data_IF_553307510589
#
_entry.id   IF_553307510589
#
_cell.length_a   1.000
_cell.length_b   1.000
_cell.length_c   1.000
_cell.angle_alpha   90.00
_cell.angle_beta   90.00
_cell.angle_gamma   90.00
#
_symmetry.space_group_name_H-M   'P 1'
#
loop_
_entity.id
_entity.type
_entity.pdbx_description
1 polymer ?
#
# COMPACT_ATOMS: atom_id res chain seq x y z
N UNK A 1 -12.69 7.24 6.45
CA UNK A 1 -11.55 6.97 5.81
C UNK A 1 -10.91 6.31 7.08
N UNK A 2 -10.10 5.19 7.43
CA UNK A 2 -9.16 4.48 8.68
C UNK A 2 -8.36 4.87 7.41
N UNK A 3 -6.63 4.45 8.24
CA UNK A 3 -5.40 4.45 7.25
C UNK A 3 -5.02 3.47 8.34
N UNK A 4 -4.69 2.46 8.20
CA UNK A 4 -4.17 1.40 8.95
C UNK A 4 -2.67 0.84 8.35
N UNK A 5 -1.70 1.20 8.67
CA UNK A 5 -0.60 1.28 8.24
C UNK A 5 0.26 0.10 8.76
N UNK A 6 0.75 -1.04 8.20
CA UNK A 6 1.83 -1.87 8.68
C UNK A 6 2.89 -2.00 7.87
N UNK A 7 3.81 -2.07 9.21
CA UNK A 7 5.31 -2.11 9.01
C UNK A 7 5.98 -3.36 8.06
N UNK A 8 6.85 -3.93 7.22
CA UNK A 8 7.32 -5.19 6.65
C UNK A 8 7.32 -6.39 8.00
N UNK A 9 7.37 -7.15 7.86
CA UNK A 9 7.54 -8.06 8.77
C UNK A 9 8.52 -9.62 8.21
N UNK A 10 8.35 -11.04 8.16
CA UNK A 10 9.04 -11.61 7.85
C UNK A 10 8.46 -12.31 6.34
N UNK A 11 7.30 -11.65 5.73
CA UNK A 11 6.72 -12.04 4.29
C UNK A 11 7.94 -11.56 3.58
N UNK A 12 7.94 -12.04 2.00
CA UNK A 12 8.09 -11.46 0.88
C UNK A 12 7.02 -10.45 0.66
N UNK A 13 7.89 -9.32 -0.51
CA UNK A 13 6.83 -8.77 -1.23
C UNK A 13 5.86 -9.39 -2.13
N UNK A 14 6.32 -10.57 -2.73
CA UNK A 14 5.63 -11.85 -3.62
C UNK A 14 5.01 -12.23 -2.46
N UNK A 15 4.65 -12.66 -1.35
CA UNK A 15 3.65 -13.12 -0.51
C UNK A 15 2.90 -11.95 -0.30
N UNK A 16 3.25 -10.78 0.13
CA UNK A 16 2.30 -9.80 0.51
C UNK A 16 1.03 -9.84 -0.51
N UNK A 17 1.32 -9.34 -1.74
CA UNK A 17 0.92 -9.47 -2.94
C UNK A 17 0.00 -10.12 -3.12
N UNK A 18 0.23 -11.35 -3.15
CA UNK A 18 -0.27 -12.74 -3.25
C UNK A 18 -1.53 -13.08 -2.32
N UNK A 19 -1.13 -12.44 -1.13
CA UNK A 19 -2.14 -12.27 -0.34
C UNK A 19 -3.28 -11.20 -0.07
N UNK A 20 -3.18 -9.96 -1.08
CA UNK A 20 -3.81 -9.36 -1.02
C UNK A 20 -4.87 -9.71 -2.62
N UNK A 21 -4.53 -10.22 -3.51
CA UNK A 21 -4.82 -10.36 -4.66
C UNK A 21 -5.64 -11.74 -4.40
N UNK A 22 -5.18 -12.63 -3.58
CA UNK A 22 -5.71 -14.10 -3.39
C UNK A 22 -7.66 -13.93 -3.17
N UNK A 23 -8.08 -15.25 -3.23
CA UNK A 23 -9.59 -15.61 -3.06
C UNK A 23 -10.08 -15.51 -2.06
N UNK A 24 -9.09 -15.51 -1.16
CA UNK A 24 -9.58 -15.93 0.29
C UNK A 24 -8.93 -15.09 2.14
N UNK A 25 -9.55 -14.79 2.78
CA UNK A 25 -8.90 -14.18 3.46
C UNK A 25 -8.01 -14.23 5.00
N UNK A 26 -7.22 -14.00 5.64
CA UNK A 26 -6.78 -14.21 7.03
C UNK A 26 -7.27 -15.59 7.94
N UNK A 27 -8.88 -15.49 7.34
CA UNK A 27 -9.25 -16.74 8.24
C UNK A 27 -9.80 -17.70 6.75
N UNK A 28 -9.35 -17.71 5.93
CA UNK A 28 -9.58 -19.13 5.23
C UNK A 28 -11.24 -18.40 4.50
N UNK A 29 -11.98 -17.35 4.70
CA UNK A 29 -12.95 -17.03 4.41
C UNK A 29 -13.21 -16.63 2.84
N UNK A 30 -13.59 -16.94 1.88
CA UNK A 30 -13.70 -16.49 0.51
C UNK A 30 -13.85 -15.16 0.09
N UNK A 31 -13.12 -14.43 -0.53
CA UNK A 31 -13.89 -12.80 -0.94
C UNK A 31 -14.63 -12.78 -2.23
N UNK A 32 -15.84 -11.90 -1.72
CA UNK A 32 -16.48 -11.95 -2.46
C UNK A 32 -17.48 -10.58 -2.26
N UNK A 33 -17.26 -9.74 -3.44
CA UNK A 33 -16.71 -10.11 -4.41
C UNK A 33 -15.58 -9.84 -4.20
N UNK A 34 -14.43 -10.77 -5.88
CA UNK A 34 -13.16 -10.80 -4.97
C UNK A 34 -12.53 -10.09 -5.57
N UNK A 35 -10.90 -9.51 -4.94
CA UNK A 35 -9.93 -8.37 -4.94
C UNK A 35 -10.23 -7.85 -6.32
N UNK A 36 -9.77 -6.87 -6.55
CA UNK A 36 -9.69 -6.53 -8.21
C UNK A 36 -8.16 -5.47 -8.47
N UNK A 37 -7.17 -5.35 -9.12
CA UNK A 37 -6.43 -4.77 -9.14
C UNK A 37 -6.71 -2.94 -9.59
N UNK A 38 -6.29 -2.07 -8.61
CA UNK A 38 -6.52 -0.37 -8.92
C UNK A 38 -5.44 0.70 -9.65
N UNK A 39 -4.24 0.44 -8.89
CA UNK A 39 -3.03 0.61 -9.64
C UNK A 39 -1.71 0.78 -9.18
N UNK A 40 -0.74 0.93 -9.70
CA UNK A 40 0.74 0.34 -9.39
C UNK A 40 1.25 -0.51 -10.16
N UNK A 41 2.26 -1.20 -10.01
CA UNK A 41 2.72 -2.26 -10.66
C UNK A 41 3.35 -3.11 -9.39
N UNK A 42 2.67 -4.70 -9.71
CA UNK A 42 3.19 -5.50 -9.22
C UNK A 42 4.31 -5.71 -9.21
N UNK A 43 4.93 -5.88 -10.47
CA UNK A 43 6.04 -6.48 -10.81
C UNK A 43 7.50 -5.22 -10.60
N UNK A 44 7.36 -4.11 -10.77
CA UNK A 44 8.31 -3.26 -10.29
C UNK A 44 8.68 -3.35 -9.19
N UNK A 45 7.42 -3.71 -7.53
CA UNK A 45 7.46 -4.11 -6.36
C UNK A 45 8.25 -4.96 -5.99
N UNK A 46 8.02 -5.91 -6.98
CA UNK A 46 9.30 -7.68 -6.73
C UNK A 46 10.59 -6.80 -7.40
N UNK A 47 10.97 -6.30 -8.64
CA UNK A 47 12.22 -5.70 -9.26
C UNK A 47 12.80 -4.92 -8.15
N UNK A 48 12.20 -3.58 -7.46
CA UNK A 48 12.38 -2.68 -6.60
C UNK A 48 13.11 -3.70 -5.01
N UNK A 49 12.12 -4.36 -4.62
CA UNK A 49 12.57 -5.19 -3.46
C UNK A 49 13.12 -6.29 -3.64
N UNK A 50 14.02 -6.91 -4.70
CA UNK A 50 14.62 -8.23 -5.28
C UNK A 50 16.01 -7.86 -4.72
N UNK A 51 16.65 -6.71 -5.39
CA UNK A 51 17.43 -6.48 -5.40
C UNK A 51 18.35 -5.70 -3.93
N UNK A 52 17.30 -5.54 -3.09
CA UNK A 52 17.96 -5.34 -1.30
C UNK A 52 18.51 -5.67 -0.47
N UNK A 53 18.87 -6.06 0.00
CA UNK A 53 19.77 -6.13 1.22
C UNK A 53 19.25 -6.10 2.45
N UNK A 54 18.47 -5.54 2.83
CA UNK A 54 17.99 -4.99 3.89
C UNK A 54 16.71 -5.23 4.74
N UNK A 55 16.78 -5.18 6.01
CA UNK A 55 15.62 -6.02 6.61
C UNK A 55 14.19 -5.43 6.83
N UNK A 56 13.81 -3.79 6.32
CA UNK A 56 12.67 -3.55 6.12
C UNK A 56 12.69 -3.24 4.23
N UNK A 57 12.36 -3.59 3.76
CA UNK A 57 11.94 -4.14 2.57
C UNK A 57 10.49 -2.82 1.63
N UNK A 58 9.37 -2.85 2.62
CA UNK A 58 8.54 -2.41 2.10
C UNK A 58 7.22 -2.05 3.50
N UNK A 59 6.74 -1.13 2.85
CA UNK A 59 5.45 -1.18 4.09
C UNK A 59 4.10 -1.55 3.39
N UNK A 60 3.17 -2.10 3.81
CA UNK A 60 1.50 -2.18 3.56
C UNK A 60 0.75 -1.31 4.36
N UNK A 61 -0.38 -1.61 3.96
CA UNK A 61 -1.66 -0.59 4.71
C UNK A 61 -3.22 -1.01 3.61
N UNK A 62 -3.98 -0.44 4.30
CA UNK A 62 -4.97 0.03 4.08
C UNK A 62 -5.88 0.70 4.51
N UNK A 63 -6.48 1.69 3.29
CA UNK A 63 -7.68 2.80 3.52
C UNK A 63 -8.55 2.09 3.41
N UNK A 64 -9.37 2.06 4.56
CA UNK A 64 -10.78 1.71 4.84
C UNK A 64 -11.75 2.85 4.82
N UNK A 65 -12.75 2.59 4.49
CA UNK A 65 -13.95 3.78 3.91
C UNK A 65 -15.18 3.10 4.78
N UNK A 66 -15.85 3.72 5.40
CA UNK A 66 -17.13 3.23 6.12
C UNK A 66 -18.47 2.82 5.46
N UNK A 67 -18.79 1.74 6.08
CA UNK A 67 -20.35 1.09 5.41
C UNK A 67 -21.10 2.38 4.20
N UNK A 68 -21.33 3.37 4.93
CA UNK A 68 -21.61 4.57 3.89
C UNK A 68 -20.95 4.93 3.06
N UNK A 69 -19.74 5.05 3.25
CA UNK A 69 -19.10 5.98 2.32
C UNK A 69 -18.93 4.49 0.97
N UNK A 70 -19.07 5.17 -0.46
CA UNK A 70 -18.98 4.15 -1.19
C UNK A 70 -18.31 5.13 -2.64
N UNK A 71 -17.25 5.47 -2.37
CA UNK A 71 -16.15 6.29 -3.62
C UNK A 71 -16.38 5.82 -4.47
N UNK A 72 -16.45 6.41 -5.87
CA UNK A 72 -16.32 5.72 -7.27
C UNK A 72 -14.44 5.59 -7.23
N UNK A 73 -14.38 4.72 -8.60
CA UNK A 73 -12.89 4.92 -8.70
C UNK A 73 -12.36 6.36 -8.88
N UNK A 74 -12.98 7.16 -9.30
CA UNK A 74 -12.21 8.31 -9.82
C UNK A 74 -11.85 9.55 -8.48
N UNK A 75 -12.98 9.18 -7.22
CA UNK A 75 -12.37 9.73 -5.79
C UNK A 75 -11.67 8.27 -5.31
N UNK A 76 -11.43 7.60 -5.36
CA UNK A 76 -10.36 6.67 -4.95
C UNK A 76 -9.22 6.81 -5.91
N UNK A 77 -8.97 7.47 -7.13
CA UNK A 77 -8.13 7.24 -7.57
C UNK A 77 -6.99 8.93 -6.80
N UNK A 78 -8.12 9.71 -6.29
CA UNK A 78 -7.74 11.17 -6.07
C UNK A 78 -6.86 10.97 -4.76
N UNK A 79 -7.79 9.89 -3.48
CA UNK A 79 -7.32 9.40 -2.72
C UNK A 79 -5.56 8.84 -2.86
N UNK A 80 -5.53 8.37 -3.62
CA UNK A 80 -3.84 7.27 -3.69
C UNK A 80 -2.94 8.62 -3.87
N UNK A 81 -3.62 9.61 -5.29
CA UNK A 81 -2.53 10.70 -5.64
C UNK A 81 -2.31 11.65 -4.64
N UNK A 82 -3.44 11.84 -3.14
CA UNK A 82 -2.96 12.54 -2.54
C UNK A 82 -2.17 11.68 -1.37
N UNK A 83 -2.15 10.67 -0.96
CA UNK A 83 -1.51 9.22 -0.27
C UNK A 83 -0.39 9.69 -0.66
N UNK A 84 -0.19 9.53 -2.37
CA UNK A 84 1.54 9.06 -2.76
C UNK A 84 2.74 10.35 -2.21
N UNK A 85 1.54 11.87 -2.42
CA UNK A 85 2.04 12.74 -2.18
C UNK A 85 2.23 13.43 -1.13
N UNK A 86 1.77 12.42 0.26
CA UNK A 86 1.97 12.92 1.37
C UNK A 86 2.70 11.72 2.28
N UNK A 87 2.74 10.55 1.13
CA UNK A 87 3.75 9.62 2.62
C UNK A 87 4.85 9.34 1.83
N UNK A 88 5.48 10.17 0.17
CA UNK A 88 5.88 10.02 -0.57
C UNK A 88 6.88 11.00 -0.67
N UNK A 89 6.37 12.47 0.14
CA UNK A 89 6.79 13.58 -0.28
C UNK A 89 8.32 14.26 -1.02
N UNK A 90 8.10 14.30 -1.81
CA UNK A 90 9.19 15.17 -2.64
C UNK A 90 9.76 13.79 -3.53
N UNK A 91 8.78 13.44 -3.55
CA UNK A 91 9.37 12.09 -4.62
C UNK A 91 8.13 11.55 -5.42
N UNK A 92 8.68 11.70 -6.47
CA UNK A 92 7.77 11.31 -8.04
C UNK A 92 7.06 9.77 -8.26
N UNK A 93 6.05 9.54 -8.59
CA UNK A 93 5.30 8.45 -9.01
C UNK A 93 6.32 7.39 -10.50
N UNK A 94 6.45 6.50 -9.84
CA UNK A 94 7.07 5.81 -11.27
C UNK A 94 8.60 6.12 -11.40
N UNK A 95 9.36 7.53 -10.95
CA UNK A 95 10.62 7.57 -11.44
C UNK A 95 11.21 7.66 -9.89
N UNK A 96 11.28 8.02 -8.74
CA UNK A 96 11.46 7.78 -7.40
C UNK A 96 11.50 6.43 -6.49
N UNK A 97 9.77 6.22 -6.94
CA UNK A 97 9.33 5.36 -6.23
C UNK A 97 8.52 4.15 -6.76
N UNK A 98 7.73 3.05 -6.32
CA UNK A 98 6.68 2.26 -7.03
C UNK A 98 5.72 1.97 -5.92
N UNK A 99 4.53 1.29 -6.19
CA UNK A 99 3.97 0.93 -5.22
C UNK A 99 2.61 -0.08 -5.81
N UNK A 100 1.92 -1.07 -5.14
CA UNK A 100 0.71 -1.30 -5.48
C UNK A 100 -0.10 -1.64 -4.99
N UNK A 101 -1.40 -0.97 -5.70
CA UNK A 101 -2.49 -0.97 -4.99
C UNK A 101 -3.54 -1.72 -5.42
N UNK A 102 -4.90 -2.40 -4.44
CA UNK A 102 -5.82 -3.10 -4.96
C UNK A 102 -7.31 -2.75 -4.20
N UNK A 103 -8.26 -3.32 -4.57
CA UNK A 103 -9.63 -3.15 -3.82
C UNK A 103 -10.16 -3.80 -3.38
N UNK A 104 -10.48 -4.01 -1.78
CA UNK A 104 -11.41 -5.32 -1.55
C UNK A 104 -12.50 -4.60 -0.81
N UNK A 105 -13.77 -5.82 -1.31
CA UNK A 105 -15.55 -4.52 -1.21
C UNK A 105 -15.98 -6.19 -0.13
N UNK A 106 -15.34 -7.03 -0.03
CA UNK A 106 -15.95 -8.34 0.72
C UNK A 106 -16.22 -8.13 2.28
N UNK A 107 -16.11 -7.16 2.53
CA UNK A 107 -16.57 -6.72 4.12
C UNK A 107 -17.70 -5.74 3.67
N UNK A 108 -18.51 -5.78 2.85
CA UNK A 108 -19.62 -4.73 2.31
C UNK A 108 -19.12 -3.10 3.13
N UNK A 109 -17.64 -2.59 2.77
CA UNK A 109 -17.07 -1.47 2.65
C UNK A 109 -15.59 -1.80 1.33
N UNK A 110 -15.50 -0.75 1.18
CA UNK A 110 -14.57 -0.57 0.40
C UNK A 110 -13.26 -0.20 1.11
N UNK A 111 -11.93 -1.13 0.82
CA UNK A 111 -10.97 -0.91 1.17
C UNK A 111 -10.08 -0.67 0.11
N UNK A 112 -9.01 0.02 0.24
CA UNK A 112 -7.71 0.37 -0.64
C UNK A 112 -6.92 -0.36 -0.33
N UNK A 113 -5.68 -1.32 -0.32
CA UNK A 113 -4.80 -2.08 0.37
C UNK A 113 -3.72 -1.33 -0.68
N UNK A 114 -2.68 -1.25 0.01
CA UNK A 114 -1.39 -0.90 -0.44
C UNK A 114 0.25 -1.95 -0.32
N UNK A 115 1.00 -1.83 -1.13
CA UNK A 115 2.46 -2.10 -1.02
C UNK A 115 3.20 -1.20 -1.49
N UNK A 116 3.80 -0.78 -0.94
CA UNK A 116 4.95 0.32 -1.00
C UNK A 116 6.39 -0.10 -0.67
N UNK A 117 7.33 -0.51 -2.10
CA UNK A 117 8.82 -0.79 -1.27
C UNK A 117 9.26 0.67 -1.12
N UNK A 118 10.58 0.35 0.34
CA UNK A 118 10.96 1.70 0.63
C UNK A 118 12.51 1.87 0.00
N UNK A 119 12.53 2.00 -1.28
CA UNK A 119 13.17 1.97 -2.28
C UNK A 119 13.12 3.20 -3.10
N UNK A 120 14.02 4.36 -3.17
CA UNK A 120 14.11 5.14 -4.33
C UNK A 120 15.05 4.89 -4.99
N UNK A 121 14.51 4.74 -6.23
CA UNK A 121 14.64 3.96 -7.28
C UNK A 121 15.58 4.33 -8.28
N UNK A 122 16.16 5.49 -8.44
CA UNK A 122 17.39 5.96 -8.68
C UNK A 122 18.91 5.59 -8.38
N UNK A 123 18.39 5.51 -6.82
CA UNK A 123 19.64 5.30 -6.07
C UNK A 123 19.91 4.37 -5.80
N UNK A 124 18.91 3.56 -5.25
CA UNK A 124 19.06 2.14 -4.44
C UNK A 124 18.78 2.70 -3.24
N UNK A 125 18.79 3.77 -2.42
CA UNK A 125 18.74 4.24 -1.03
C UNK A 125 17.63 3.81 -0.80
N UNK A 126 17.18 3.35 0.73
CA UNK A 126 16.19 3.77 1.87
C UNK A 126 15.60 4.72 1.74
N UNK A 127 13.90 4.44 1.28
CA UNK A 127 13.13 5.50 1.79
C UNK A 127 12.42 5.52 3.11
N UNK A 128 13.03 6.47 3.78
CA UNK A 128 12.35 6.66 5.52
C UNK A 128 11.10 7.47 5.44
N UNK A 129 9.79 7.08 5.35
CA UNK A 129 8.56 7.93 5.12
C UNK A 129 8.31 8.08 6.58
N UNK A 130 8.02 7.42 7.46
CA UNK A 130 8.70 7.49 8.38
C UNK A 130 9.73 7.88 9.80
N UNK A 131 9.64 8.83 9.97
CA UNK A 131 10.69 9.95 10.53
C UNK A 131 10.58 8.81 12.17
N UNK A 132 11.40 8.44 13.05
CA UNK A 132 11.38 7.96 14.51
C UNK A 132 10.60 9.18 15.41
N UNK A 133 9.46 8.51 16.03
CA UNK A 133 8.57 8.91 17.18
C UNK A 133 7.24 9.61 16.13
N UNK A 134 6.89 10.92 17.02
CA UNK A 134 5.79 11.57 16.69
C UNK A 134 5.48 11.37 15.40
N UNK A 135 5.98 11.73 14.19
CA UNK A 135 6.14 11.62 12.81
C UNK A 135 5.10 10.80 12.10
N UNK A 136 5.43 9.99 12.73
CA UNK A 136 4.46 8.63 12.43
C UNK A 136 3.14 8.74 12.87
N UNK A 137 2.96 8.95 13.63
CA UNK A 137 1.25 9.16 14.39
C UNK A 137 0.30 10.40 13.59
N UNK A 138 1.50 11.60 13.53
CA UNK A 138 0.97 12.56 13.61
C UNK A 138 0.49 12.25 11.53
N UNK A 139 1.18 11.43 10.53
CA UNK A 139 0.56 11.01 8.88
C UNK A 139 -0.38 10.11 9.01
N UNK A 140 -0.10 9.65 10.26
CA UNK A 140 -1.44 8.72 10.17
C UNK A 140 -2.94 9.37 10.65
N UNK A 141 -2.50 10.67 11.79
CA UNK A 141 -3.95 11.42 11.91
C UNK A 141 -4.12 12.39 10.58
N UNK A 142 -3.28 12.51 9.92
CA UNK A 142 -3.36 13.42 8.29
C UNK A 142 -4.33 12.49 7.53
N UNK A 143 -4.03 11.29 7.61
CA UNK A 143 -4.67 10.19 6.63
C UNK A 143 -5.67 9.56 7.37
#
# INVERSE_FOLDING_TARGET
>A
MINAVQGHRTNSVQEAINYLKGDHDHKGVERNPKPRFFTGSENDCLIACESIDRKQKYVTGTLAFGPNERPRDKELMEVVKSFRATFMAGLEHGVNFTDFWNIHEDKNRIELNYVIPLTELTTGRQINPFPPGKAKEYFKAAF
#
